data_IF_590913662521
#
_entry.id   IF_590913662521
#
_cell.length_a   1.000
_cell.length_b   1.000
_cell.length_c   1.000
_cell.angle_alpha   90.00
_cell.angle_beta   90.00
_cell.angle_gamma   90.00
#
_symmetry.space_group_name_H-M   'P 1'
#
loop_
_entity.id
_entity.type
_entity.pdbx_description
1 polymer ?
#
# COMPACT_ATOMS: atom_id res chain seq x y z
N UNK A 1 -22.83 93.78 -13.31
CA UNK A 1 -22.76 93.38 -14.42
C UNK A 1 -21.97 91.99 -14.02
N UNK A 2 -23.02 90.97 -13.65
CA UNK A 2 -22.06 90.07 -13.33
C UNK A 2 -21.81 88.61 -14.07
N UNK A 3 -21.11 88.34 -14.34
CA UNK A 3 -20.71 87.06 -15.51
C UNK A 3 -21.10 85.90 -14.47
N UNK A 4 -21.92 85.19 -15.16
CA UNK A 4 -21.97 83.64 -14.60
C UNK A 4 -21.24 82.75 -15.81
N UNK A 5 -20.34 82.29 -15.10
CA UNK A 5 -19.51 81.57 -16.02
C UNK A 5 -20.04 79.60 -15.93
N UNK A 6 -20.45 79.74 -17.06
CA UNK A 6 -21.10 77.87 -17.07
C UNK A 6 -20.00 77.29 -17.33
N UNK A 7 -19.85 76.07 -16.00
CA UNK A 7 -18.78 75.12 -16.10
C UNK A 7 -19.77 73.83 -16.80
N UNK A 8 -19.10 73.59 -18.16
CA UNK A 8 -20.02 72.15 -18.91
C UNK A 8 -19.17 71.40 -18.27
N UNK A 9 -20.18 70.56 -17.49
CA UNK A 9 -20.05 68.88 -16.85
C UNK A 9 -19.85 68.07 -17.71
N UNK A 10 -18.67 67.44 -18.52
CA UNK A 10 -17.86 66.59 -19.69
C UNK A 10 -18.70 65.69 -19.26
N UNK A 11 -19.58 64.69 -19.56
CA UNK A 11 -19.78 63.42 -19.19
C UNK A 11 -18.81 62.66 -19.83
N UNK A 12 -18.21 61.89 -19.60
CA UNK A 12 -17.48 60.49 -19.87
C UNK A 12 -18.16 59.59 -20.11
N UNK A 13 -18.33 59.64 -21.22
CA UNK A 13 -19.12 58.29 -21.89
C UNK A 13 -18.22 57.41 -21.53
N UNK A 14 -18.64 56.25 -21.04
CA UNK A 14 -17.75 54.78 -20.86
C UNK A 14 -17.65 53.78 -21.69
N UNK A 15 -16.58 53.75 -22.01
CA UNK A 15 -16.37 53.12 -23.38
C UNK A 15 -17.06 51.69 -22.87
N UNK A 16 -17.14 51.10 -24.04
CA UNK A 16 -17.62 49.73 -24.42
C UNK A 16 -16.78 48.46 -23.41
N UNK A 17 -15.06 48.69 -23.81
CA UNK A 17 -14.51 48.01 -22.73
C UNK A 17 -14.70 48.27 -21.53
N UNK A 18 -14.55 49.61 -21.13
CA UNK A 18 -14.80 49.56 -19.16
C UNK A 18 -15.93 48.90 -18.99
N UNK A 19 -17.04 48.13 -19.54
CA UNK A 19 -18.64 47.99 -19.40
C UNK A 19 -17.72 46.09 -18.86
N UNK A 20 -16.71 46.16 -20.06
CA UNK A 20 -16.25 44.00 -19.87
C UNK A 20 -14.91 43.95 -19.40
N UNK A 21 -14.42 45.04 -18.81
CA UNK A 21 -13.46 45.10 -18.00
C UNK A 21 -13.00 44.06 -16.82
N UNK A 22 -14.25 44.02 -16.23
CA UNK A 22 -14.57 42.63 -14.84
C UNK A 22 -14.72 41.65 -15.61
N UNK A 23 -15.16 41.13 -16.93
CA UNK A 23 -15.33 40.11 -17.20
C UNK A 23 -14.41 39.39 -17.48
N UNK A 24 -13.10 40.20 -18.33
CA UNK A 24 -11.45 39.93 -18.16
C UNK A 24 -11.20 39.49 -17.23
N UNK A 25 -11.45 39.87 -16.06
CA UNK A 25 -10.21 40.04 -14.85
C UNK A 25 -11.01 38.34 -13.99
N UNK A 26 -12.26 38.49 -14.40
CA UNK A 26 -13.24 37.02 -13.44
C UNK A 26 -12.61 35.88 -14.37
N UNK A 27 -12.49 36.03 -15.97
CA UNK A 27 -12.39 34.76 -16.85
C UNK A 27 -10.25 34.74 -16.58
N UNK A 28 -9.81 35.42 -16.40
CA UNK A 28 -8.26 35.51 -15.62
C UNK A 28 -8.35 34.78 -14.46
N UNK A 29 -9.00 35.11 -13.24
CA UNK A 29 -9.29 34.47 -12.51
C UNK A 29 -9.71 33.19 -12.42
N UNK A 30 -10.51 32.92 -12.80
CA UNK A 30 -10.77 31.52 -13.07
C UNK A 30 -9.75 30.69 -14.14
N UNK A 31 -9.47 30.95 -15.24
CA UNK A 31 -8.53 30.25 -15.73
C UNK A 31 -7.27 29.86 -14.93
N UNK A 32 -6.72 30.89 -14.07
CA UNK A 32 -5.62 30.75 -13.17
C UNK A 32 -5.56 29.85 -12.23
N UNK A 33 -7.54 30.16 -11.67
CA UNK A 33 -7.43 28.85 -10.39
C UNK A 33 -7.05 27.53 -11.10
N UNK A 34 -7.86 27.41 -12.14
CA UNK A 34 -8.41 26.03 -12.09
C UNK A 34 -6.72 25.24 -13.50
N UNK A 35 -6.14 26.34 -13.32
CA UNK A 35 -4.63 26.03 -13.99
C UNK A 35 -3.89 25.63 -12.74
N UNK A 36 -4.05 26.21 -11.63
CA UNK A 36 -3.64 26.12 -10.35
C UNK A 36 -3.92 24.79 -9.59
N UNK A 37 -4.96 24.46 -9.60
CA UNK A 37 -5.76 23.34 -9.13
C UNK A 37 -5.33 21.63 -9.97
N UNK A 38 -5.37 21.93 -11.21
CA UNK A 38 -5.09 21.04 -12.25
C UNK A 38 -3.34 20.56 -11.89
N UNK A 39 -2.46 21.71 -11.67
CA UNK A 39 -1.36 21.89 -11.53
C UNK A 39 -0.76 21.04 -9.86
N UNK A 40 -2.02 21.58 -8.63
CA UNK A 40 -2.13 20.78 -7.13
C UNK A 40 -2.44 19.17 -7.72
N UNK A 41 -3.34 18.91 -8.44
CA UNK A 41 -3.40 16.75 -8.71
C UNK A 41 -2.04 16.99 -9.22
N UNK A 42 -2.01 17.45 -10.33
CA UNK A 42 -0.66 17.03 -11.40
C UNK A 42 0.54 16.65 -10.24
N UNK A 43 1.14 17.93 -9.14
CA UNK A 43 1.77 17.27 -8.28
C UNK A 43 1.16 16.29 -7.11
N UNK A 44 0.11 15.94 -6.51
CA UNK A 44 0.25 14.91 -5.77
C UNK A 44 -0.14 14.26 -6.37
N UNK A 45 -0.55 13.67 -7.82
CA UNK A 45 -0.13 12.25 -8.53
C UNK A 45 1.45 12.05 -9.14
N UNK A 46 1.82 12.97 -8.74
CA UNK A 46 3.46 12.87 -9.33
C UNK A 46 4.63 12.13 -8.00
N UNK A 47 4.02 12.90 -6.89
CA UNK A 47 4.47 12.95 -5.76
C UNK A 47 3.90 11.31 -5.01
N UNK A 48 3.12 11.08 -5.41
CA UNK A 48 2.04 10.08 -4.91
C UNK A 48 2.84 8.65 -5.65
N UNK A 49 2.72 8.90 -7.03
CA UNK A 49 3.82 7.89 -8.18
C UNK A 49 5.29 8.00 -7.67
N UNK A 50 6.03 8.88 -7.32
CA UNK A 50 7.24 8.83 -6.55
C UNK A 50 7.54 8.17 -5.50
N UNK A 51 6.40 8.34 -4.44
CA UNK A 51 6.51 7.79 -3.13
C UNK A 51 6.08 5.90 -3.19
N UNK A 52 5.78 5.86 -4.31
CA UNK A 52 4.84 4.24 -5.01
C UNK A 52 6.17 3.70 -5.67
N UNK A 53 7.69 3.91 -5.55
CA UNK A 53 8.88 3.23 -6.43
C UNK A 53 8.90 2.27 -5.48
N UNK A 54 9.16 0.96 -6.28
CA UNK A 54 9.97 -0.48 -5.56
C UNK A 54 11.15 0.25 -4.98
N UNK A 55 11.50 0.27 -3.81
CA UNK A 55 12.79 0.21 -3.30
C UNK A 55 13.36 -1.50 -4.00
N UNK A 56 14.79 -1.57 -4.70
CA UNK A 56 15.15 -2.48 -4.59
C UNK A 56 16.26 -3.32 -3.56
N UNK A 57 15.47 -4.36 -2.43
CA UNK A 57 15.59 -4.71 -1.73
C UNK A 57 16.77 -6.13 -1.91
N UNK A 58 17.94 -5.69 -1.39
CA UNK A 58 18.85 -6.33 -1.48
C UNK A 58 18.28 -8.26 -1.19
N UNK A 59 18.49 -8.78 -2.05
CA UNK A 59 18.35 -10.78 -1.61
C UNK A 59 16.88 -10.82 -1.80
N UNK A 60 15.79 -10.30 -2.02
CA UNK A 60 14.88 -10.62 -2.44
C UNK A 60 14.30 -11.17 -3.67
N UNK A 61 13.92 -12.26 -4.11
CA UNK A 61 13.49 -13.12 -5.30
C UNK A 61 12.46 -12.66 -5.54
N UNK A 62 12.10 -12.71 -6.80
CA UNK A 62 10.33 -12.61 -7.68
C UNK A 62 10.60 -13.88 -8.22
N UNK A 63 9.34 -14.77 -7.76
CA UNK A 63 8.76 -16.01 -8.41
C UNK A 63 7.89 -15.85 -9.07
N UNK A 64 8.21 -15.94 -10.44
CA UNK A 64 6.72 -16.15 -11.19
C UNK A 64 5.62 -17.46 -10.11
N UNK A 65 4.32 -16.84 -10.11
CA UNK A 65 3.26 -17.80 -9.32
C UNK A 65 2.23 -17.13 -10.10
N UNK A 66 1.37 -18.49 -10.44
CA UNK A 66 0.04 -18.68 -11.00
C UNK A 66 -1.03 -18.95 -9.63
N UNK A 67 -1.71 -17.75 -9.39
CA UNK A 67 -3.45 -17.76 -8.62
C UNK A 67 -4.06 -18.80 -9.41
N UNK A 68 -5.04 -18.74 -8.10
CA UNK A 68 -6.29 -20.25 -8.67
C UNK A 68 -6.77 -20.83 -7.13
N UNK A 69 -8.19 -20.55 -7.17
CA UNK A 69 -8.68 -21.22 -5.99
C UNK A 69 -8.92 -22.50 -6.26
N UNK A 70 -8.47 -23.92 -5.17
CA UNK A 70 -9.02 -25.11 -5.09
C UNK A 70 -9.25 -25.52 -3.72
N UNK A 71 -10.58 -26.16 -3.23
CA UNK A 71 -10.93 -26.09 -1.72
C UNK A 71 -10.01 -27.44 -1.43
N UNK A 72 -9.36 -28.27 -2.33
CA UNK A 72 -8.48 -29.43 -1.85
C UNK A 72 -7.09 -29.56 -1.67
N UNK A 73 -6.53 -28.37 -2.23
CA UNK A 73 -5.07 -28.13 -2.16
C UNK A 73 -5.01 -28.01 -0.82
N UNK A 74 -3.46 -29.04 -0.32
CA UNK A 74 -2.30 -28.60 0.57
C UNK A 74 -1.31 -28.93 0.22
N UNK A 75 -0.25 -27.85 1.17
CA UNK A 75 0.56 -28.05 1.24
C UNK A 75 1.50 -28.54 2.17
N UNK A 76 2.60 -29.41 2.09
CA UNK A 76 3.34 -30.14 3.05
C UNK A 76 4.11 -28.89 3.85
N UNK A 77 4.50 -28.55 5.60
CA UNK A 77 5.08 -27.85 5.73
C UNK A 77 6.39 -28.31 6.09
N UNK A 78 7.27 -29.29 5.49
CA UNK A 78 8.45 -29.62 5.23
C UNK A 78 9.70 -28.92 3.92
N UNK A 79 8.80 -28.18 2.84
CA UNK A 79 9.27 -27.30 1.82
C UNK A 79 9.13 -25.92 2.40
N UNK A 80 9.44 -25.43 1.73
CA UNK A 80 9.73 -23.56 1.96
C UNK A 80 8.19 -22.82 1.61
N UNK A 81 7.57 -21.88 2.12
CA UNK A 81 6.68 -21.60 1.80
C UNK A 81 6.04 -20.87 0.99
N UNK A 82 5.65 -21.59 -0.28
CA UNK A 82 5.33 -20.51 -1.46
C UNK A 82 5.25 -19.14 -1.09
N UNK A 83 5.98 -18.08 -2.17
CA UNK A 83 4.61 -16.94 -2.14
C UNK A 83 3.20 -16.71 -3.03
N UNK A 84 3.19 -17.82 -3.40
CA UNK A 84 1.85 -17.44 -3.97
C UNK A 84 1.55 -18.98 -4.63
N UNK A 85 0.65 -18.99 -5.68
CA UNK A 85 -0.26 -20.17 -6.06
C UNK A 85 -1.53 -20.65 -5.96
N UNK A 86 -1.81 -21.40 -6.16
CA UNK A 86 -3.22 -22.56 -6.30
C UNK A 86 -3.26 -22.17 -4.75
N UNK A 87 -4.75 -21.81 -4.46
CA UNK A 87 -4.67 -21.72 -3.12
C UNK A 87 -6.42 -22.15 -2.61
N UNK A 88 -6.45 -22.31 -1.25
CA UNK A 88 -7.77 -22.57 -0.64
C UNK A 88 -8.87 -21.42 -0.91
N UNK A 89 -10.28 -21.20 -1.57
CA UNK A 89 -11.36 -19.93 -1.62
C UNK A 89 -11.37 -19.03 -0.52
N UNK A 90 -11.43 -19.54 1.31
CA UNK A 90 -11.24 -18.99 2.43
C UNK A 90 -9.31 -18.56 2.92
N UNK A 91 -9.52 -17.03 3.06
CA UNK A 91 -8.28 -16.57 3.42
C UNK A 91 -7.74 -17.16 4.92
N UNK A 92 -7.27 -16.98 5.17
CA UNK A 92 -6.61 -17.24 6.71
C UNK A 92 -6.34 -15.59 7.35
N UNK A 93 -7.00 -15.42 8.21
CA UNK A 93 -7.21 -13.85 8.96
C UNK A 93 -6.11 -13.45 9.36
N UNK A 94 -5.69 -12.43 9.16
CA UNK A 94 -4.39 -11.31 9.37
C UNK A 94 -4.02 -11.40 10.84
N UNK A 95 -2.98 -11.04 11.31
CA UNK A 95 -2.81 -11.61 13.02
C UNK A 95 -1.49 -12.01 13.35
N UNK A 96 -1.49 -12.68 14.83
CA UNK A 96 -0.29 -13.67 15.04
C UNK A 96 -0.72 -14.57 15.43
N UNK A 97 -0.20 -15.40 15.12
CA UNK A 97 -0.49 -17.22 15.57
C UNK A 97 0.87 -17.45 16.33
N UNK A 98 0.58 -18.38 17.47
CA UNK A 98 1.27 -19.09 18.20
C UNK A 98 1.54 -20.19 17.80
N UNK A 99 0.84 -20.81 16.83
CA UNK A 99 0.23 -22.57 16.04
C UNK A 99 0.63 -22.06 14.85
N UNK A 100 1.14 -23.18 13.77
CA UNK A 100 1.46 -23.20 12.47
C UNK A 100 0.05 -22.36 11.57
N UNK A 101 -0.25 -22.48 10.73
CA UNK A 101 -1.35 -21.83 9.87
C UNK A 101 -1.20 -23.04 8.65
N UNK A 102 -2.30 -23.13 7.87
CA UNK A 102 -2.66 -23.66 6.70
C UNK A 102 -1.79 -22.57 5.97
N UNK A 103 -0.77 -23.30 5.10
CA UNK A 103 -0.17 -22.71 3.99
C UNK A 103 -1.56 -22.53 2.47
N UNK A 104 -2.35 -23.07 2.54
CA UNK A 104 -3.45 -22.66 1.55
C UNK A 104 -4.47 -21.62 1.51
N UNK A 105 -4.67 -21.44 3.09
CA UNK A 105 -5.19 -20.03 3.50
C UNK A 105 -4.26 -18.72 3.51
N UNK A 106 -2.92 -19.13 3.90
CA UNK A 106 -2.09 -17.87 4.09
C UNK A 106 -1.87 -17.87 2.81
N UNK A 107 -2.18 -18.49 1.53
CA UNK A 107 -1.93 -17.58 0.11
C UNK A 107 -2.71 -17.28 -0.15
N UNK A 108 -3.92 -17.36 -0.06
CA UNK A 108 -4.94 -16.38 -0.02
C UNK A 108 -4.96 -14.83 0.72
N UNK A 109 -4.31 -14.91 1.38
CA UNK A 109 -4.18 -13.80 2.15
C UNK A 109 -3.15 -12.80 1.58
N UNK A 110 -1.99 -13.57 1.41
CA UNK A 110 -1.12 -12.99 -0.03
C UNK A 110 -1.53 -12.40 -1.39
N UNK A 111 -2.62 -13.12 -2.06
CA UNK A 111 -3.36 -12.28 -2.83
C UNK A 111 -4.38 -11.07 -2.70
N UNK A 112 -4.72 -11.19 -1.24
CA UNK A 112 -5.45 -9.94 -0.90
C UNK A 112 -4.39 -8.46 -0.27
N UNK A 113 -2.98 -8.94 -0.64
CA UNK A 113 -1.81 -8.29 -0.25
C UNK A 113 -1.20 -8.45 0.85
N UNK A 114 -1.52 -9.58 1.97
CA UNK A 114 -0.57 -9.43 3.14
C UNK A 114 0.61 -9.80 2.86
N UNK A 115 1.60 -9.47 3.89
CA UNK A 115 2.88 -10.04 3.90
C UNK A 115 2.59 -11.20 5.32
N UNK A 116 3.45 -12.73 4.83
CA UNK A 116 3.69 -13.47 5.58
C UNK A 116 4.93 -13.59 6.36
N UNK A 117 5.00 -13.52 7.48
CA UNK A 117 5.91 -13.73 8.33
C UNK A 117 6.11 -15.15 8.94
N UNK A 118 6.54 -16.00 7.86
CA UNK A 118 7.05 -17.25 8.64
C UNK A 118 8.19 -17.64 9.45
N UNK A 119 8.25 -17.81 10.85
CA UNK A 119 9.69 -18.18 11.57
C UNK A 119 9.83 -19.52 12.09
N UNK A 120 11.11 -20.07 12.00
CA UNK A 120 11.15 -21.31 12.67
C UNK A 120 10.48 -21.22 14.18
N UNK A 121 10.38 -22.30 15.08
CA UNK A 121 9.83 -22.40 16.46
C UNK A 121 11.07 -22.58 17.40
N UNK A 122 11.99 -22.68 16.97
CA UNK A 122 13.81 -22.03 17.62
C UNK A 122 14.36 -21.38 17.58
N UNK A 123 13.71 -19.88 17.11
CA UNK A 123 14.01 -18.85 17.06
C UNK A 123 13.75 -18.17 18.71
N UNK A 124 15.08 -17.39 19.11
CA UNK A 124 15.27 -17.09 20.26
C UNK A 124 13.76 -16.11 20.49
N UNK A 125 13.54 -15.98 22.00
CA UNK A 125 12.01 -15.71 22.33
C UNK A 125 11.84 -13.85 21.99
N UNK A 126 13.33 -13.17 22.10
CA UNK A 126 13.24 -11.79 21.93
C UNK A 126 13.08 -11.35 20.64
N UNK A 127 13.75 -12.30 19.43
CA UNK A 127 13.53 -12.01 18.35
C UNK A 127 11.73 -12.63 17.94
N UNK A 128 11.47 -13.41 18.16
CA UNK A 128 9.60 -13.55 18.17
C UNK A 128 9.20 -12.72 18.74
N UNK A 129 9.64 -12.19 19.52
CA UNK A 129 8.92 -10.48 20.64
C UNK A 129 8.83 -9.58 19.21
N UNK A 130 10.16 -9.44 18.98
CA UNK A 130 10.24 -8.45 18.17
C UNK A 130 9.45 -8.28 16.43
N UNK A 131 9.25 -9.52 16.39
CA UNK A 131 8.29 -10.27 14.76
C UNK A 131 6.83 -9.63 15.20
N UNK A 132 6.37 -9.97 16.70
CA UNK A 132 5.35 -9.69 16.79
C UNK A 132 5.19 -8.25 16.94
N UNK A 133 5.81 -7.44 17.25
CA UNK A 133 6.01 -5.86 17.52
C UNK A 133 5.38 -5.49 16.30
N UNK A 134 6.60 -5.54 15.62
CA UNK A 134 6.38 -5.54 14.02
C UNK A 134 4.92 -5.69 13.13
N UNK A 135 4.49 -7.05 13.00
CA UNK A 135 3.30 -7.79 12.70
C UNK A 135 2.08 -6.78 13.14
N UNK A 136 1.76 -6.61 14.42
CA UNK A 136 0.75 -5.67 15.54
C UNK A 136 0.59 -4.54 14.75
N UNK A 137 1.64 -3.67 14.07
CA UNK A 137 1.53 -2.31 13.63
C UNK A 137 0.94 -2.26 12.04
N UNK A 138 0.17 -3.78 12.02
CA UNK A 138 0.12 -3.34 10.12
C UNK A 138 -1.35 -4.17 10.48
N UNK A 139 -2.34 -3.42 9.52
CA UNK A 139 -3.92 -4.68 8.92
C UNK A 139 -3.33 -5.88 8.26
N UNK A 140 -2.58 -5.56 7.06
CA UNK A 140 -2.53 -7.19 6.36
C UNK A 140 -1.09 -7.99 6.94
N UNK A 141 -0.77 -8.45 7.86
CA UNK A 141 0.55 -9.11 8.22
C UNK A 141 -0.15 -10.31 8.91
N UNK A 142 0.58 -11.38 8.22
CA UNK A 142 0.33 -12.97 9.11
C UNK A 142 1.90 -13.16 9.77
N UNK A 143 1.79 -13.76 10.93
CA UNK A 143 2.99 -14.21 11.75
C UNK A 143 2.78 -15.15 12.15
N UNK A 144 3.73 -16.31 12.00
CA UNK A 144 3.36 -18.06 12.16
C UNK A 144 4.17 -18.76 12.29
N UNK A 145 4.77 -19.57 13.53
CA UNK A 145 6.02 -20.65 13.37
C UNK A 145 5.67 -22.05 12.25
N UNK A 146 6.63 -21.62 11.08
CA UNK A 146 7.02 -22.67 10.45
C UNK A 146 8.02 -23.70 10.97
N UNK A 147 7.46 -25.18 10.40
CA UNK A 147 8.35 -25.93 10.55
C UNK A 147 9.10 -26.33 9.53
N UNK A 148 10.69 -26.98 9.50
CA UNK A 148 11.97 -27.02 8.79
C UNK A 148 12.46 -25.56 8.00
N UNK A 149 11.87 -24.79 8.30
CA UNK A 149 12.80 -23.15 7.70
C UNK A 149 14.25 -23.54 7.36
N UNK A 150 15.16 -23.54 6.22
CA UNK A 150 16.49 -23.70 6.43
C UNK A 150 16.62 -22.49 7.04
N UNK A 151 16.24 -21.07 6.70
CA UNK A 151 16.48 -19.76 7.46
C UNK A 151 15.54 -19.34 8.49
N UNK A 152 15.92 -18.80 9.16
CA UNK A 152 15.37 -18.78 10.57
C UNK A 152 13.79 -17.95 10.46
N UNK A 153 13.65 -17.09 9.31
CA UNK A 153 12.61 -16.28 9.10
C UNK A 153 12.63 -16.17 7.70
N UNK A 154 11.43 -16.64 7.01
CA UNK A 154 11.05 -16.01 5.54
C UNK A 154 9.75 -15.09 5.68
N UNK A 155 9.76 -13.80 4.69
CA UNK A 155 8.99 -13.26 4.56
C UNK A 155 8.45 -13.51 2.98
N UNK A 156 7.14 -13.44 3.09
CA UNK A 156 6.49 -13.30 1.74
C UNK A 156 5.28 -12.51 1.60
N UNK A 157 5.70 -12.44 -0.01
CA UNK A 157 4.37 -11.44 -0.18
C UNK A 157 3.90 -12.22 -1.55
N UNK A 158 2.67 -11.91 -2.18
CA UNK A 158 2.74 -12.73 -3.47
C UNK A 158 3.40 -11.79 -4.98
N UNK A 159 3.81 -13.31 -5.22
CA UNK A 159 5.34 -13.05 -5.93
C UNK A 159 7.06 -12.94 -5.36
N UNK A 160 7.27 -12.51 -4.29
CA UNK A 160 8.09 -12.20 -3.30
C UNK A 160 8.49 -12.90 -2.42
N UNK A 161 9.45 -13.16 -1.96
CA UNK A 161 10.11 -13.45 -1.14
C UNK A 161 11.23 -13.45 -0.81
N UNK A 162 11.95 -12.89 0.75
CA UNK A 162 13.15 -12.48 1.14
C UNK A 162 13.41 -13.77 2.50
N UNK A 163 14.26 -14.17 2.49
CA UNK A 163 15.10 -14.86 3.61
C UNK A 163 15.78 -14.08 4.53
N UNK A 164 15.87 -14.22 5.66
CA UNK A 164 16.50 -13.55 7.18
C UNK A 164 17.12 -14.27 7.98
N UNK A 165 18.07 -13.33 8.78
CA UNK A 165 18.64 -14.77 9.79
C UNK A 165 18.12 -13.73 11.28
N UNK A 166 18.17 -12.96 11.10
CA UNK A 166 16.96 -12.21 12.24
C UNK A 166 16.34 -11.10 12.16
N UNK A 167 15.74 -11.20 13.26
CA UNK A 167 14.42 -9.82 13.39
C UNK A 167 14.70 -8.60 12.88
N UNK A 168 15.72 -8.40 13.45
CA UNK A 168 16.93 -7.13 13.68
C UNK A 168 17.32 -6.54 11.94
N UNK A 169 16.70 -7.27 11.50
CA UNK A 169 16.98 -7.02 9.54
C UNK A 169 15.91 -5.64 9.26
N UNK A 170 16.91 -4.90 8.76
CA UNK A 170 16.23 -3.13 8.26
C UNK A 170 15.14 -3.71 6.92
N UNK A 171 15.84 -4.87 6.52
CA UNK A 171 14.87 -5.37 4.81
C UNK A 171 13.88 -5.86 5.36
N UNK A 172 13.64 -6.35 6.47
CA UNK A 172 11.90 -6.77 7.00
C UNK A 172 11.03 -5.45 6.91
N UNK A 173 11.18 -4.36 7.72
CA UNK A 173 10.52 -2.99 7.36
C UNK A 173 10.72 -2.61 6.11
N UNK A 174 11.21 -2.82 5.52
CA UNK A 174 11.25 -2.35 4.07
C UNK A 174 10.80 -3.47 3.00
N UNK A 175 10.64 -4.38 3.47
CA UNK A 175 9.98 -5.17 2.10
C UNK A 175 8.34 -5.19 2.54
N UNK A 176 7.70 -5.10 4.12
CA UNK A 176 6.17 -5.01 4.48
C UNK A 176 6.17 -3.56 4.42
N UNK A 177 7.02 -2.50 3.95
CA UNK A 177 6.44 -1.16 3.23
C UNK A 177 6.54 -1.17 2.14
N UNK A 178 7.09 -2.37 0.92
CA UNK A 178 7.20 -2.42 -0.42
C UNK A 178 5.67 -3.38 -0.62
N UNK A 179 5.53 -3.91 -0.10
CA UNK A 179 4.70 -5.35 -0.17
C UNK A 179 3.48 -4.80 -0.06
N UNK A 180 3.01 -4.71 1.76
CA UNK A 180 2.05 -4.67 1.95
C UNK A 180 1.05 -3.80 1.59
N UNK A 181 -0.24 -4.41 0.97
CA UNK A 181 -1.21 -3.80 0.54
C UNK A 181 -1.08 -3.01 -1.10
N UNK A 182 -0.04 -3.76 -1.28
CA UNK A 182 0.78 -3.29 -2.77
C UNK A 182 1.78 -4.16 -3.77
N UNK A 183 2.55 -4.13 -4.82
CA UNK A 183 2.67 -5.10 -5.38
C UNK A 183 1.75 -5.32 -6.75
N UNK A 184 2.08 -6.58 -7.19
CA UNK A 184 1.84 -7.42 -7.74
C UNK A 184 0.56 -8.59 -7.52
N UNK A 185 0.31 -8.44 -6.09
CA UNK A 185 -1.00 -8.72 -5.54
C UNK A 185 -2.09 -8.83 -6.59
N UNK A 186 -3.11 -9.93 -6.98
CA UNK A 186 -3.66 -9.83 -7.51
C UNK A 186 -5.19 -8.96 -7.22
N UNK A 187 -5.61 -8.67 -5.29
CA UNK A 187 -6.46 -8.63 -5.13
C UNK A 187 -6.01 -7.29 -3.76
N UNK A 188 -5.12 -6.42 -3.81
CA UNK A 188 -4.37 -5.59 -2.91
C UNK A 188 -5.69 -5.19 -1.93
N UNK A 189 -5.64 -5.01 -0.50
CA UNK A 189 -6.26 -4.44 -0.03
C UNK A 189 -7.41 -4.85 0.10
N UNK A 190 -8.16 -6.54 -0.24
CA UNK A 190 -9.13 -6.80 0.45
C UNK A 190 -9.19 -7.41 1.49
N UNK A 191 -10.20 -7.78 2.21
CA UNK A 191 -10.48 -8.44 3.04
C UNK A 191 -9.47 -9.39 4.06
N UNK A 192 -8.78 -8.88 4.97
CA UNK A 192 -8.05 -10.07 5.67
C UNK A 192 -8.50 -10.41 7.50
N UNK A 193 -9.82 -9.60 7.18
CA UNK A 193 -10.33 -10.57 8.56
C UNK A 193 -11.95 -11.07 8.17
N UNK A 194 -12.21 -12.44 8.78
CA UNK A 194 -13.59 -12.80 8.37
C UNK A 194 -13.62 -14.29 7.49
N UNK A 195 -12.37 -14.45 7.57
CA UNK A 195 -12.36 -15.78 6.87
C UNK A 195 -11.63 -16.55 8.04
N UNK A 196 -10.47 -17.33 7.71
CA UNK A 196 -10.26 -18.84 9.10
C UNK A 196 -9.14 -18.51 9.57
N UNK A 197 -9.77 -19.28 10.91
CA UNK A 197 -8.37 -18.90 11.71
C UNK A 197 -8.18 -18.03 13.08
N UNK A 198 -8.07 -17.82 14.08
CA UNK A 198 -8.27 -16.94 15.34
C UNK A 198 -6.69 -16.57 15.56
N UNK A 199 -6.51 -15.45 15.21
CA UNK A 199 -5.10 -14.67 15.47
C UNK A 199 -4.74 -14.45 17.40
N UNK A 200 -4.03 -14.80 17.83
CA UNK A 200 -3.48 -14.25 19.36
C UNK A 200 -3.59 -12.89 19.84
N UNK A 201 -3.79 -12.03 18.40
CA UNK A 201 -3.22 -10.53 18.44
C UNK A 201 -3.59 -10.10 17.04
#
# INVERSE_FOLDING_TARGET
MSKKTIVSKRSKKSTFLDRYSHLFTIERTIIGGTLFFILGIMGAVAFNSWQSRSVDINGVERIFVQGGHQETVSYPNDELPPPGGIHHPSWQNCGIYDTPIGTEFALHSLEHGAVWIAYRPDLPTEQIQRLRDITGGGSHRLLAPYSNLESPIVVSAWGYQLQLTEAGDNRLTDFIRNYEKRGEAPEPGALCSGGVGQPSR
#
